data_IF_885479079372
#
_entry.id   IF_885479079372
#
_cell.length_a   1.000
_cell.length_b   1.000
_cell.length_c   1.000
_cell.angle_alpha   90.00
_cell.angle_beta   90.00
_cell.angle_gamma   90.00
#
_symmetry.space_group_name_H-M   'P 1'
#
loop_
_entity.id
_entity.type
_entity.pdbx_description
1 polymer ?
#
# COMPACT_ATOMS: atom_id res chain seq x y z
N UNK A 1 -14.75 -8.68 7.34
CA UNK A 1 -13.22 -8.03 7.76
C UNK A 1 -13.29 -7.04 8.69
N UNK A 2 -13.30 -5.72 8.65
CA UNK A 2 -13.22 -4.77 8.97
C UNK A 2 -14.05 -4.57 10.35
N UNK A 3 -15.48 -5.06 9.74
CA UNK A 3 -17.04 -4.86 10.37
C UNK A 3 -16.86 -6.16 11.17
N UNK A 4 -15.69 -6.95 10.92
CA UNK A 4 -15.89 -8.50 12.07
C UNK A 4 -14.97 -8.58 13.08
N UNK A 5 -13.17 -7.95 12.83
CA UNK A 5 -11.80 -8.07 13.57
C UNK A 5 -11.94 -6.13 14.26
N UNK A 6 -13.04 -5.38 13.77
CA UNK A 6 -12.48 -4.04 14.40
C UNK A 6 -11.64 -2.78 13.65
N UNK A 7 -11.78 -1.91 13.73
CA UNK A 7 -10.40 -1.22 13.37
C UNK A 7 -9.80 -0.69 14.81
N UNK A 8 -9.17 -1.49 15.47
CA UNK A 8 -8.48 -1.29 16.74
C UNK A 8 -7.16 -0.62 16.74
N UNK A 9 -7.36 0.43 17.59
CA UNK A 9 -5.93 1.65 17.66
C UNK A 9 -4.95 0.63 18.47
N UNK A 10 -4.10 0.87 17.63
CA UNK A 10 -2.68 0.17 17.92
C UNK A 10 -1.73 1.54 18.57
N UNK A 11 -1.68 2.68 17.74
CA UNK A 11 -0.91 3.96 18.28
C UNK A 11 -1.96 4.99 17.94
N UNK A 12 -1.32 6.60 18.01
CA UNK A 12 -1.92 7.57 18.67
C UNK A 12 -2.21 7.63 16.45
N UNK A 13 -1.73 7.05 16.04
CA UNK A 13 -1.49 6.90 14.44
C UNK A 13 -2.51 6.09 13.58
N UNK A 14 -2.80 5.12 13.95
CA UNK A 14 -3.72 4.36 14.02
C UNK A 14 -5.33 4.43 12.93
N UNK A 15 -5.44 4.59 12.01
CA UNK A 15 -6.38 5.03 11.01
C UNK A 15 -7.79 3.98 11.85
N UNK A 16 -8.56 4.42 12.69
CA UNK A 16 -9.91 3.61 13.41
C UNK A 16 -11.07 3.94 13.06
N UNK A 17 -11.29 4.55 12.14
CA UNK A 17 -12.43 5.29 11.13
C UNK A 17 -12.63 4.49 9.69
N UNK A 18 -13.61 3.81 9.39
CA UNK A 18 -13.93 3.34 7.87
C UNK A 18 -13.96 4.38 6.88
N UNK A 19 -14.83 5.37 7.31
CA UNK A 19 -14.31 6.57 5.65
C UNK A 19 -13.25 6.64 5.47
N UNK A 20 -12.45 7.22 6.37
CA UNK A 20 -10.77 7.82 6.75
C UNK A 20 -10.25 6.18 5.85
N UNK A 21 -10.58 5.09 6.38
CA UNK A 21 -9.54 4.27 5.68
C UNK A 21 -9.73 3.60 4.21
N UNK A 22 -11.35 4.60 3.73
CA UNK A 22 -11.45 4.14 2.38
C UNK A 22 -10.77 5.10 1.57
N UNK A 23 -10.87 6.35 2.07
CA UNK A 23 -10.04 7.61 1.61
C UNK A 23 -8.70 7.42 1.45
N UNK A 24 -8.25 6.45 2.12
CA UNK A 24 -5.97 6.30 2.31
C UNK A 24 -6.29 5.53 1.14
N UNK A 25 -7.43 4.18 1.17
CA UNK A 25 -7.49 3.32 -0.12
C UNK A 25 -7.56 3.84 -1.35
N UNK A 26 -8.08 5.16 -1.41
CA UNK A 26 -8.30 5.45 -2.42
C UNK A 26 -7.54 6.38 -2.85
N UNK A 27 -6.67 6.92 -1.76
CA UNK A 27 -5.13 7.27 -2.63
C UNK A 27 -3.92 6.23 -2.72
N UNK A 28 -4.23 5.15 -1.86
CA UNK A 28 -3.25 3.97 -2.26
C UNK A 28 -3.47 3.45 -3.92
N UNK A 29 -4.94 3.95 -3.79
CA UNK A 29 -5.32 3.10 -5.54
C UNK A 29 -4.66 3.74 -6.52
N UNK A 30 -4.86 4.97 -6.48
CA UNK A 30 -4.34 6.34 -7.42
C UNK A 30 -2.72 6.23 -7.63
N UNK A 31 -2.33 5.86 -6.65
CA UNK A 31 -0.41 6.05 -6.22
C UNK A 31 0.38 4.55 -6.83
N UNK A 32 -0.64 3.84 -6.94
CA UNK A 32 -0.20 2.41 -6.48
C UNK A 32 0.81 1.34 -6.00
N UNK A 33 0.98 2.38 -4.21
CA UNK A 33 1.04 1.66 -3.51
C UNK A 33 0.45 2.82 -2.73
N UNK A 34 0.79 1.63 -1.09
CA UNK A 34 0.25 2.42 0.14
C UNK A 34 0.90 2.69 0.99
N UNK A 35 0.75 3.68 2.00
CA UNK A 35 1.95 3.85 3.34
C UNK A 35 1.13 3.84 4.44
N UNK A 36 2.22 2.91 5.84
CA UNK A 36 1.94 2.88 6.83
C UNK A 36 2.36 3.86 7.51
N UNK A 37 2.18 5.21 8.01
CA UNK A 37 2.66 6.44 8.94
C UNK A 37 2.46 6.15 10.12
N UNK A 38 3.54 4.88 10.87
CA UNK A 38 3.38 4.95 12.38
C UNK A 38 1.87 4.40 13.39
N UNK A 39 1.13 3.32 11.86
CA UNK A 39 -0.56 2.73 12.18
C UNK A 39 0.30 1.82 13.29
N UNK A 40 1.04 1.39 12.94
CA UNK A 40 0.99 -0.29 13.36
C UNK A 40 2.38 0.20 14.82
N UNK A 41 3.48 0.80 14.72
CA UNK A 41 3.75 1.37 15.92
C UNK A 41 4.78 2.58 15.52
N UNK A 42 4.74 3.12 16.90
CA UNK A 42 5.83 4.47 16.67
C UNK A 42 6.87 4.38 16.34
N UNK A 43 7.28 5.61 15.28
CA UNK A 43 8.87 5.50 14.94
C UNK A 43 9.01 4.93 13.81
N UNK A 44 7.61 3.96 13.05
CA UNK A 44 7.96 2.53 12.24
C UNK A 44 7.29 3.49 10.82
N UNK A 45 7.84 3.27 9.73
CA UNK A 45 6.90 3.58 8.41
C UNK A 45 7.09 2.57 7.59
N UNK A 46 5.77 1.64 7.20
CA UNK A 46 6.32 0.90 6.06
C UNK A 46 5.40 1.37 4.47
N UNK A 47 5.88 0.49 3.79
CA UNK A 47 6.08 1.46 2.23
C UNK A 47 5.37 -0.19 1.25
N UNK A 48 3.85 0.01 0.66
CA UNK A 48 4.08 -1.43 0.10
C UNK A 48 3.02 -1.54 -1.05
N UNK A 49 3.00 -2.43 -2.01
CA UNK A 49 2.66 -2.50 -3.16
C UNK A 49 2.33 -3.82 -3.53
N UNK A 50 0.69 -3.81 -4.31
CA UNK A 50 0.20 -5.48 -4.51
C UNK A 50 0.54 -5.67 -5.80
N UNK A 51 0.89 -6.71 -5.92
CA UNK A 51 1.17 -7.25 -7.40
C UNK A 51 -0.14 -8.77 -8.01
N UNK A 52 0.32 -8.76 -8.90
CA UNK A 52 -1.15 -9.53 -9.87
C UNK A 52 -1.19 -11.29 -10.17
N UNK A 53 -1.96 -11.55 -10.29
CA UNK A 53 -1.66 -12.88 -11.22
C UNK A 53 -2.27 -12.85 -12.72
N UNK A 54 -2.26 -14.21 -13.67
CA UNK A 54 -2.81 -13.84 -14.75
C UNK A 54 -3.88 -14.20 -15.45
N UNK A 55 -5.15 -13.53 -13.91
CA UNK A 55 -6.17 -13.57 -13.97
C UNK A 55 -6.45 -12.52 -14.00
N UNK A 56 -5.57 -11.63 -13.30
CA UNK A 56 -5.87 -9.62 -12.75
C UNK A 56 -6.27 -10.01 -11.54
N UNK A 57 -6.37 -10.64 -10.64
CA UNK A 57 -6.33 -11.09 -9.09
C UNK A 57 -5.45 -10.32 -8.27
N UNK A 58 -5.19 -9.65 -7.13
CA UNK A 58 -4.76 -9.46 -6.14
C UNK A 58 -3.87 -10.82 -5.71
N UNK A 59 -3.05 -11.08 -6.07
CA UNK A 59 -2.02 -12.60 -5.74
C UNK A 59 -1.52 -12.36 -4.38
N UNK A 60 -1.09 -11.10 -3.49
CA UNK A 60 -0.73 -10.41 -2.71
C UNK A 60 0.22 -9.18 -2.82
N UNK A 61 0.94 -8.82 -1.54
CA UNK A 61 1.54 -7.25 -1.56
C UNK A 61 3.32 -7.77 -1.39
N UNK A 62 4.08 -6.66 -1.88
CA UNK A 62 5.30 -6.98 -1.05
C UNK A 62 5.25 -5.70 -0.43
N UNK A 63 6.45 -5.24 1.17
CA UNK A 63 6.16 -4.03 1.59
C UNK A 63 7.88 -3.63 2.04
N UNK A 64 8.18 -2.68 2.34
CA UNK A 64 9.58 -2.87 2.68
C UNK A 64 9.36 -1.74 4.15
N UNK A 65 9.87 -1.95 5.62
CA UNK A 65 9.69 -1.12 6.30
C UNK A 65 11.23 -0.63 7.00
N UNK A 66 10.67 0.85 7.56
CA UNK A 66 12.07 1.64 7.67
C UNK A 66 11.53 2.50 9.08
N UNK A 67 12.53 3.36 9.62
CA UNK A 67 12.41 3.89 11.14
C UNK A 67 12.42 5.65 10.30
N UNK A 68 11.51 5.74 10.96
CA UNK A 68 10.68 7.51 10.45
C UNK A 68 11.74 8.32 10.48
N UNK A 69 12.86 8.21 11.99
CA UNK A 69 13.63 9.39 11.80
C UNK A 69 14.73 9.28 10.94
N UNK A 70 15.08 8.83 10.57
CA UNK A 70 15.61 8.19 9.07
C UNK A 70 15.34 8.93 7.49
N UNK A 71 13.87 9.11 7.48
CA UNK A 71 13.03 8.86 6.76
C UNK A 71 12.45 10.15 6.15
N UNK A 72 13.04 11.27 5.24
CA UNK A 72 12.50 12.39 4.93
C UNK A 72 10.97 12.37 4.11
N UNK A 73 9.80 12.57 4.11
CA UNK A 73 8.86 12.65 3.13
C UNK A 73 8.93 12.15 1.80
N UNK A 74 9.76 12.84 1.44
CA UNK A 74 9.79 13.05 -0.17
C UNK A 74 10.70 11.87 -0.39
N UNK A 75 11.39 11.03 0.47
CA UNK A 75 11.81 9.81 -0.36
C UNK A 75 10.59 8.49 -0.39
N UNK A 76 9.52 8.65 0.22
CA UNK A 76 8.42 8.07 0.74
C UNK A 76 8.30 7.23 -1.01
N UNK A 77 7.73 8.38 -1.31
CA UNK A 77 7.17 8.66 -2.91
C UNK A 77 8.21 7.42 -3.49
N UNK A 78 9.56 8.04 -3.78
CA UNK A 78 10.57 7.54 -4.18
C UNK A 78 10.67 5.56 -3.94
N UNK A 79 10.16 5.68 -2.76
CA UNK A 79 10.61 4.33 -2.18
C UNK A 79 9.06 3.44 -2.86
N UNK A 80 7.70 4.39 -2.60
CA UNK A 80 6.61 3.72 -3.21
C UNK A 80 6.59 3.62 -4.81
N UNK A 81 7.14 4.41 -5.51
CA UNK A 81 7.56 3.70 -6.75
C UNK A 81 8.59 2.76 -7.05
N UNK A 82 9.83 2.55 -6.27
CA UNK A 82 10.40 1.58 -6.50
C UNK A 82 9.57 0.03 -5.80
N UNK A 83 8.97 -0.37 -4.97
CA UNK A 83 8.35 -0.85 -4.58
C UNK A 83 7.39 -1.63 -5.06
N UNK A 84 6.53 -0.70 -5.64
CA UNK A 84 5.53 -0.52 -7.02
C UNK A 84 6.38 -1.02 -8.28
N UNK A 85 7.56 -0.85 -8.70
CA UNK A 85 8.12 -1.57 -9.63
C UNK A 85 8.55 -3.05 -9.53
N UNK A 86 9.14 -3.32 -8.50
CA UNK A 86 9.47 -4.80 -8.01
C UNK A 86 8.24 -5.44 -7.92
N UNK A 87 6.99 -4.84 -7.59
CA UNK A 87 5.46 -5.98 -7.43
C UNK A 87 5.39 -5.69 -8.90
N UNK A 88 4.96 -5.22 -9.72
CA UNK A 88 4.95 -5.33 -10.95
C UNK A 88 5.84 -6.33 -11.95
N UNK A 89 7.10 -6.42 -11.38
CA UNK A 89 8.22 -7.64 -12.14
C UNK A 89 7.92 -8.85 -11.43
N UNK A 90 7.40 -9.00 -9.87
CA UNK A 90 6.48 -10.03 -9.48
C UNK A 90 5.23 -10.58 -10.21
N UNK A 91 4.22 -9.46 -10.65
CA UNK A 91 3.12 -9.85 -11.19
C UNK A 91 3.69 -10.53 -12.76
N UNK A 92 4.48 -10.00 -13.78
CA UNK A 92 5.05 -10.25 -14.76
C UNK A 92 5.51 -11.61 -14.57
N UNK A 93 5.96 -12.33 -13.52
CA UNK A 93 6.67 -13.96 -13.35
C UNK A 93 5.48 -14.52 -12.74
N UNK A 94 4.45 -14.18 -12.20
CA UNK A 94 2.73 -14.96 -12.11
C UNK A 94 1.60 -14.87 -13.26
N UNK A 95 2.64 -14.38 -14.73
CA UNK A 95 1.85 -14.13 -15.82
C UNK A 95 0.60 -12.68 -15.52
N UNK A 96 0.56 -11.89 -15.08
CA UNK A 96 -0.02 -10.63 -14.58
C UNK A 96 0.58 -9.42 -15.11
N UNK A 97 0.24 -8.29 -14.99
CA UNK A 97 0.42 -7.23 -15.64
C UNK A 97 0.66 -6.27 -15.00
N UNK A 98 1.78 -5.05 -15.21
CA UNK A 98 1.82 -3.79 -14.34
C UNK A 98 0.47 -3.56 -14.05
N UNK A 99 0.68 -2.51 -12.43
CA UNK A 99 -0.13 -1.67 -12.07
C UNK A 99 -1.24 -0.71 -12.51
N UNK A 100 -0.33 -0.08 -14.05
CA UNK A 100 -0.82 0.79 -14.51
C UNK A 100 -1.89 0.66 -15.76
N UNK A 101 -1.35 -0.94 -15.95
CA UNK A 101 -2.50 -1.18 -16.87
C UNK A 101 -3.85 -2.47 -16.26
N UNK A 102 -3.97 -1.85 -15.27
CA UNK A 102 -5.31 -2.46 -14.41
C UNK A 102 -6.29 -1.84 -14.75
N UNK A 103 -5.98 -0.13 -15.01
CA UNK A 103 -7.30 0.54 -15.21
C UNK A 103 -8.02 1.09 -13.57
N UNK A 104 -7.46 0.69 -12.69
CA UNK A 104 -7.94 0.98 -11.31
C UNK A 104 -7.65 2.24 -10.79
N UNK A 105 -6.54 3.06 -11.63
CA UNK A 105 -6.80 4.47 -10.96
C UNK A 105 -7.31 5.30 -11.40
N UNK A 106 -8.51 5.30 -12.06
CA UNK A 106 -9.43 5.64 -12.92
C UNK A 106 -10.75 5.68 -12.31
N UNK A 107 -10.83 5.60 -10.83
CA UNK A 107 -12.11 5.38 -9.99
C UNK A 107 -12.71 6.61 -9.85
N UNK A 108 -13.95 7.35 -10.14
CA UNK A 108 -14.64 8.33 -10.42
C UNK A 108 -15.56 7.06 -8.52
#
# INVERSE_FOLDING_TARGET
>A
MCAETGLRARTGHTITDIDTLLDNLAVARRLGFAVDDEEDAEGVICVGAAFFGHDRSCAGAVSVTGIKGDLPTWRINEIGHTVRSYADRISGVLGGGPYADLGLAAGE
#
